data_IF_340984680725
#
_entry.id   IF_340984680725
#
_cell.length_a   1.000
_cell.length_b   1.000
_cell.length_c   1.000
_cell.angle_alpha   90.00
_cell.angle_beta   90.00
_cell.angle_gamma   90.00
#
_symmetry.space_group_name_H-M   'P 1'
#
loop_
_entity.id
_entity.type
_entity.pdbx_description
1 polymer ?
#
# COMPACT_ATOMS: atom_id res chain seq x y z
N UNK A 1 49.55 -9.69 33.06
CA UNK A 1 48.37 -9.40 31.78
C UNK A 1 47.05 -9.92 32.29
N UNK A 2 46.20 -9.30 32.94
CA UNK A 2 44.47 -10.29 33.05
C UNK A 2 44.03 -10.03 32.20
N UNK A 3 43.82 -10.98 31.09
CA UNK A 3 42.95 -10.82 29.99
C UNK A 3 41.60 -10.88 30.20
N UNK A 4 40.61 -9.67 30.02
CA UNK A 4 39.28 -9.40 30.26
C UNK A 4 38.43 -10.38 29.23
N UNK A 5 37.83 -11.13 29.36
CA UNK A 5 37.05 -11.76 28.26
C UNK A 5 35.75 -11.15 28.31
N UNK A 6 35.32 -10.10 27.33
CA UNK A 6 33.82 -9.36 27.14
C UNK A 6 33.19 -10.44 26.42
N UNK A 7 32.02 -11.23 27.17
CA UNK A 7 31.30 -11.68 26.60
C UNK A 7 29.59 -11.07 25.92
N UNK A 8 29.66 -10.10 25.08
CA UNK A 8 29.26 -9.44 24.37
C UNK A 8 27.40 -10.53 23.87
N UNK A 9 26.64 -10.55 24.05
CA UNK A 9 25.56 -11.58 23.83
C UNK A 9 24.82 -10.29 22.51
N UNK A 10 25.23 -10.92 21.49
CA UNK A 10 24.95 -10.41 20.38
C UNK A 10 23.42 -10.42 20.13
N UNK A 11 22.75 -9.54 19.70
CA UNK A 11 21.41 -9.72 19.91
C UNK A 11 20.73 -10.60 18.75
N UNK A 12 19.72 -11.32 18.62
CA UNK A 12 19.67 -11.88 17.62
C UNK A 12 18.98 -10.99 16.12
N UNK A 13 19.10 -11.71 14.99
CA UNK A 13 18.63 -10.47 14.04
C UNK A 13 17.21 -10.15 13.84
N UNK A 14 16.66 -9.33 13.77
CA UNK A 14 15.20 -8.85 13.81
C UNK A 14 14.66 -9.77 12.95
N UNK A 15 13.24 -10.02 13.08
CA UNK A 15 12.23 -10.36 12.67
C UNK A 15 10.81 -9.84 12.69
N UNK A 16 10.63 -9.75 11.57
CA UNK A 16 9.84 -8.50 11.03
C UNK A 16 8.20 -9.57 11.30
N UNK A 17 7.12 -8.58 11.75
CA UNK A 17 5.79 -9.05 12.37
C UNK A 17 5.14 -7.88 12.14
N UNK A 18 4.97 -7.59 11.02
CA UNK A 18 3.93 -6.62 10.34
C UNK A 18 3.42 -7.58 9.52
N UNK A 19 2.18 -7.40 9.20
CA UNK A 19 1.47 -8.28 8.06
C UNK A 19 2.26 -7.67 6.58
N UNK A 20 2.15 -9.08 6.01
CA UNK A 20 3.10 -9.61 4.74
C UNK A 20 2.39 -9.36 3.54
N UNK A 21 0.90 -8.74 3.60
CA UNK A 21 0.00 -8.22 2.68
C UNK A 21 -0.56 -6.83 3.00
N UNK A 22 -0.86 -5.80 1.92
CA UNK A 22 -1.21 -4.80 1.93
C UNK A 22 -1.74 -4.06 0.80
N UNK A 23 -3.11 -3.57 0.68
CA UNK A 23 -3.47 -2.87 -0.36
C UNK A 23 -3.57 -1.54 -0.27
N UNK A 24 -3.14 -1.15 -1.53
CA UNK A 24 -3.20 0.63 -1.79
C UNK A 24 -4.45 1.06 -2.94
N UNK A 25 -4.69 2.11 -3.47
CA UNK A 25 -4.89 2.64 -4.37
C UNK A 25 -3.96 4.03 -5.15
N UNK A 26 -4.55 3.09 -6.62
CA UNK A 26 -3.52 4.48 -7.64
C UNK A 26 -4.09 6.07 -7.54
N UNK A 27 -2.72 6.89 -7.29
CA UNK A 27 -2.88 7.97 -7.27
C UNK A 27 -3.65 8.65 -5.93
N UNK A 28 -3.71 8.08 -4.84
CA UNK A 28 -4.31 7.72 -3.35
C UNK A 28 -3.11 7.83 -2.26
N UNK A 29 -3.53 8.75 -1.18
CA UNK A 29 -1.74 8.39 -0.58
C UNK A 29 -2.27 7.57 0.33
N UNK A 30 -0.51 6.66 0.61
CA UNK A 30 -0.24 5.03 0.88
C UNK A 30 0.66 5.55 2.00
N UNK A 31 0.09 4.36 3.13
CA UNK A 31 0.96 4.61 4.36
C UNK A 31 1.00 3.19 4.84
N UNK A 32 2.06 2.49 5.54
CA UNK A 32 2.74 1.19 5.76
C UNK A 32 3.86 1.46 6.43
N UNK A 33 3.30 0.81 7.94
CA UNK A 33 4.99 0.73 8.74
C UNK A 33 4.92 -0.53 8.77
N UNK A 34 6.61 -0.90 8.91
CA UNK A 34 7.47 -2.25 8.88
C UNK A 34 7.62 -2.31 10.51
N UNK A 35 7.27 -3.38 10.94
CA UNK A 35 7.85 -3.83 12.42
C UNK A 35 8.07 -4.85 12.87
N UNK A 36 9.31 -5.07 13.83
CA UNK A 36 10.26 -6.14 13.90
C UNK A 36 10.26 -6.79 15.37
N UNK A 37 10.32 -7.31 16.08
CA UNK A 37 11.42 -8.02 17.09
C UNK A 37 12.67 -7.77 17.01
N UNK A 38 13.38 -8.08 18.18
CA UNK A 38 14.59 -7.93 18.34
C UNK A 38 15.54 -6.56 18.49
N UNK A 39 14.49 -5.48 17.82
CA UNK A 39 15.38 -4.13 18.80
C UNK A 39 15.94 -3.96 17.08
N UNK A 40 15.19 -3.86 16.34
CA UNK A 40 15.34 -2.93 14.90
C UNK A 40 16.20 -1.80 15.14
N UNK A 41 17.05 -0.96 14.51
CA UNK A 41 17.99 -0.09 14.55
C UNK A 41 17.58 0.67 13.46
N UNK A 42 17.60 0.11 12.23
CA UNK A 42 17.07 0.76 10.83
C UNK A 42 16.61 -0.62 9.90
N UNK A 43 15.14 -0.06 8.87
CA UNK A 43 14.26 -0.70 8.09
C UNK A 43 14.83 -0.37 6.37
N UNK A 44 14.85 -0.76 6.09
CA UNK A 44 14.43 -0.91 4.47
C UNK A 44 13.36 -1.21 3.34
N UNK A 45 13.22 -1.55 2.29
CA UNK A 45 11.86 -1.73 1.56
C UNK A 45 13.02 -1.86 -0.22
N UNK A 46 12.68 -2.69 -1.13
CA UNK A 46 13.33 -2.81 -2.45
C UNK A 46 12.10 -3.12 -3.23
N UNK A 47 11.94 -2.57 -4.98
CA UNK A 47 10.72 -3.40 -5.81
C UNK A 47 9.98 -2.59 -4.87
N UNK A 48 9.55 -1.46 -4.83
CA UNK A 48 8.19 -0.48 -4.28
C UNK A 48 7.95 0.03 -5.74
N UNK A 49 6.35 -0.01 -5.54
CA UNK A 49 5.48 0.66 -6.80
C UNK A 49 5.86 2.18 -6.16
N UNK A 50 6.15 2.56 -7.99
CA UNK A 50 6.37 3.77 -8.52
C UNK A 50 5.88 4.72 -7.61
N UNK A 51 6.52 5.93 -6.51
CA UNK A 51 5.83 6.49 -6.42
C UNK A 51 5.83 6.36 -4.38
N UNK A 52 6.21 5.64 -4.38
CA UNK A 52 6.22 5.12 -2.87
C UNK A 52 7.76 5.16 -2.32
N UNK A 53 7.82 5.74 -1.19
CA UNK A 53 9.41 5.34 -0.33
C UNK A 53 9.34 4.49 1.03
N UNK A 54 10.40 4.55 1.52
CA UNK A 54 10.96 3.98 2.93
C UNK A 54 11.40 4.66 4.00
N UNK A 55 11.46 5.15 5.05
CA UNK A 55 12.25 5.87 5.65
C UNK A 55 12.76 5.00 6.62
N UNK A 56 14.13 5.39 6.99
CA UNK A 56 15.48 4.58 7.83
C UNK A 56 14.10 3.87 9.26
N UNK A 57 13.29 4.42 9.70
CA UNK A 57 12.05 4.31 10.79
C UNK A 57 11.35 3.94 10.01
N UNK A 58 10.96 2.57 8.69
CA UNK A 58 10.26 1.67 8.52
C UNK A 58 8.92 1.88 7.90
N UNK A 59 8.91 3.34 7.49
CA UNK A 59 7.29 4.29 6.89
C UNK A 59 7.37 3.85 6.10
N UNK A 60 7.07 3.17 5.24
CA UNK A 60 6.59 3.14 3.52
C UNK A 60 5.10 4.09 3.16
N UNK A 61 5.88 4.95 2.38
CA UNK A 61 4.43 6.14 2.06
C UNK A 61 4.70 6.80 0.78
N UNK A 62 3.86 7.52 0.23
CA UNK A 62 3.79 8.49 -0.60
C UNK A 62 2.71 8.03 -1.38
N UNK A 63 2.51 8.42 -2.78
CA UNK A 63 0.99 8.00 -3.63
C UNK A 63 1.96 6.93 -4.47
N UNK A 64 1.02 5.86 -4.39
CA UNK A 64 1.68 4.60 -6.12
C UNK A 64 0.73 5.55 -6.92
N UNK A 65 1.54 5.01 -8.26
CA UNK A 65 1.07 5.80 -9.60
C UNK A 65 0.94 4.54 -10.66
N UNK A 66 1.04 3.32 -9.83
CA UNK A 66 0.52 1.99 -11.05
C UNK A 66 -0.12 1.42 -10.47
N UNK A 67 -1.07 0.61 -11.01
CA UNK A 67 -1.93 -0.34 -10.49
C UNK A 67 -1.15 -1.55 -10.82
N UNK A 68 -1.56 -2.92 -9.96
CA UNK A 68 -0.63 -3.54 -9.98
C UNK A 68 -0.46 -4.22 -8.48
N UNK A 69 -0.13 -5.92 -8.93
CA UNK A 69 1.02 -6.49 -7.58
C UNK A 69 1.93 -6.15 -7.55
N UNK A 70 2.69 -6.03 -6.60
CA UNK A 70 4.51 -5.81 -6.36
C UNK A 70 4.37 -6.52 -5.28
N UNK A 71 6.31 -7.37 -5.21
CA UNK A 71 6.40 -8.33 -4.28
C UNK A 71 7.66 -7.58 -3.76
N UNK A 72 7.46 -6.42 -2.53
CA UNK A 72 8.42 -5.68 -2.02
C UNK A 72 8.91 -6.69 -0.89
N UNK A 73 10.46 -6.33 -0.96
CA UNK A 73 11.71 -7.19 -0.13
C UNK A 73 11.57 -5.91 1.21
N UNK A 74 11.33 -6.69 2.10
CA UNK A 74 11.42 -5.75 3.58
C UNK A 74 11.95 -5.97 4.09
N UNK A 75 12.96 -5.32 5.02
CA UNK A 75 14.32 -5.87 5.87
C UNK A 75 14.37 -4.62 6.94
N UNK A 76 15.05 -5.45 8.07
CA UNK A 76 14.95 -5.05 9.31
C UNK A 76 16.85 -5.34 9.98
N UNK A 77 17.39 -4.07 10.19
CA UNK A 77 18.57 -4.67 10.69
C UNK A 77 18.90 -4.23 12.36
N UNK A 78 19.91 -4.84 13.04
CA UNK A 78 20.91 -4.74 14.05
C UNK A 78 21.97 -5.01 14.26
N UNK A 79 22.62 -4.86 14.69
CA UNK A 79 24.22 -4.83 15.62
C UNK A 79 24.08 -7.03 15.50
N UNK A 80 22.96 -7.57 15.56
CA UNK A 80 23.03 -8.92 15.17
C UNK A 80 22.98 -9.78 14.01
N UNK A 81 22.53 -8.66 13.08
CA UNK A 81 21.68 -8.85 11.90
C UNK A 81 21.17 -8.53 10.91
N UNK A 82 20.26 -8.75 10.02
CA UNK A 82 18.93 -8.44 9.03
C UNK A 82 18.44 -9.69 9.04
N UNK A 83 16.93 -8.95 9.47
CA UNK A 83 15.96 -9.81 9.29
C UNK A 83 15.14 -9.63 7.65
N UNK A 84 14.95 -10.13 7.12
CA UNK A 84 13.92 -10.06 5.85
C UNK A 84 13.03 -10.83 5.62
N UNK A 85 11.89 -10.22 4.87
CA UNK A 85 10.64 -10.53 4.38
C UNK A 85 10.10 -9.98 2.90
N UNK A 86 9.08 -11.41 2.87
CA UNK A 86 8.16 -10.29 1.05
C UNK A 86 7.14 -9.92 1.56
N UNK A 87 6.93 -8.18 1.65
CA UNK A 87 5.41 -7.40 1.17
C UNK A 87 4.86 -8.00 0.18
N UNK A 88 3.07 -8.39 0.31
CA UNK A 88 2.96 -8.60 -1.40
C UNK A 88 1.97 -6.89 -1.18
N UNK A 89 2.47 -6.55 -2.19
CA UNK A 89 1.74 -4.86 -2.07
C UNK A 89 0.74 -4.91 -3.69
N UNK A 90 -0.57 -5.18 -2.90
CA UNK A 90 -1.52 -4.46 -4.14
C UNK A 90 -2.39 -3.56 -4.61
N UNK A 91 -1.76 -2.93 -5.51
CA UNK A 91 -2.74 -1.65 -5.52
C UNK A 91 -3.70 -1.50 -6.74
N UNK A 92 -4.70 -0.89 -5.82
CA UNK A 92 -6.00 -1.34 -7.32
C UNK A 92 -6.26 0.22 -7.98
N UNK A 93 -7.21 0.00 -8.85
CA UNK A 93 -7.42 1.42 -9.05
C UNK A 93 -8.64 2.41 -8.68
N UNK A 94 -8.85 3.49 -8.19
CA UNK A 94 -9.95 3.65 -7.63
C UNK A 94 -11.41 3.79 -8.21
N UNK A 95 -11.14 3.38 -9.71
CA UNK A 95 -12.38 2.80 -10.25
C UNK A 95 -12.45 1.08 -10.19
N UNK A 96 -11.60 0.57 -9.28
CA UNK A 96 -11.55 -1.05 -9.03
C UNK A 96 -12.64 -0.95 -7.90
N UNK A 97 -13.99 -1.16 -7.71
CA UNK A 97 -14.58 -0.90 -6.63
C UNK A 97 -14.52 -1.90 -5.85
N UNK A 98 -14.34 -3.29 -6.73
CA UNK A 98 -14.68 -4.39 -5.92
C UNK A 98 -13.04 -5.43 -5.34
N UNK A 99 -12.27 -4.57 -5.88
CA UNK A 99 -10.80 -4.54 -5.91
C UNK A 99 -10.56 -6.36 -6.74
N UNK A 100 -11.10 -6.57 -7.36
CA UNK A 100 -11.42 -7.42 -8.30
C UNK A 100 -10.07 -8.00 -9.59
N UNK A 101 -9.31 -6.78 -9.53
CA UNK A 101 -7.95 -6.10 -10.71
C UNK A 101 -8.34 -5.77 -11.22
N UNK A 102 -9.94 -5.74 -12.10
CA UNK A 102 -10.70 -5.12 -13.39
C UNK A 102 -11.47 -3.96 -13.10
N UNK A 103 -11.22 -3.09 -13.96
CA UNK A 103 -12.03 -1.92 -14.10
C UNK A 103 -13.21 -1.97 -15.10
N UNK A 104 -14.29 -2.77 -14.70
CA UNK A 104 -16.01 -3.63 -15.23
C UNK A 104 -16.87 -2.85 -15.20
N UNK A 105 -17.94 -3.90 -15.38
CA UNK A 105 -19.83 -2.95 -15.68
C UNK A 105 -19.71 -3.54 -14.14
N UNK A 106 -19.27 -4.09 -12.69
CA UNK A 106 -19.52 -4.78 -11.30
C UNK A 106 -19.37 -3.53 -11.07
N UNK A 107 -18.20 -2.50 -11.39
CA UNK A 107 -17.79 -1.33 -10.57
C UNK A 107 -18.70 -0.37 -11.13
N UNK A 108 -18.89 -0.43 -12.06
CA UNK A 108 -20.09 1.08 -12.70
C UNK A 108 -21.22 0.62 -11.60
N UNK A 109 -21.69 -0.66 -11.54
CA UNK A 109 -23.26 -1.06 -10.73
C UNK A 109 -22.82 -0.85 -9.15
N UNK A 110 -21.77 -1.07 -8.71
CA UNK A 110 -21.34 -0.66 -7.42
C UNK A 110 -21.43 1.00 -7.47
N UNK A 111 -21.01 1.87 -8.00
CA UNK A 111 -20.75 3.20 -8.04
C UNK A 111 -22.27 3.33 -8.30
N UNK A 112 -23.10 3.25 -9.12
CA UNK A 112 -24.60 3.84 -9.55
C UNK A 112 -25.08 3.50 -8.54
N UNK A 113 -25.17 2.47 -7.28
CA UNK A 113 -25.57 2.23 -6.08
C UNK A 113 -25.15 3.20 -5.01
N UNK A 114 -23.82 3.56 -5.24
CA UNK A 114 -23.26 5.17 -4.03
C UNK A 114 -24.54 6.03 -4.77
N UNK A 115 -24.04 6.72 -6.22
CA UNK A 115 -24.88 7.49 -6.15
C UNK A 115 -26.53 7.94 -6.07
N UNK A 116 -27.01 6.38 -6.39
CA UNK A 116 -28.50 6.34 -5.54
C UNK A 116 -29.09 6.47 -4.47
N UNK A 117 -27.37 6.40 -3.48
CA UNK A 117 -27.71 6.42 -1.77
C UNK A 117 -28.00 5.08 -1.49
N UNK A 118 -27.95 3.78 -1.75
CA UNK A 118 -28.54 2.60 -1.67
C UNK A 118 -27.54 2.13 -1.06
N UNK A 119 -25.97 2.49 -1.16
CA UNK A 119 -25.02 2.07 -0.48
C UNK A 119 -23.88 3.54 -0.34
N UNK A 120 -23.12 3.66 1.15
CA UNK A 120 -22.68 4.97 1.07
C UNK A 120 -21.18 4.72 0.57
N UNK A 121 -21.14 5.92 0.19
CA UNK A 121 -20.41 6.73 -0.94
C UNK A 121 -18.44 6.67 -0.40
N UNK A 122 -18.55 5.77 -0.70
CA UNK A 122 -16.40 5.78 -0.76
C UNK A 122 -16.21 5.40 -1.38
N UNK A 123 -16.45 6.01 -2.88
CA UNK A 123 -15.69 5.95 -4.44
C UNK A 123 -16.20 7.70 -5.22
N UNK A 124 -16.39 8.63 -3.85
CA UNK A 124 -15.97 10.45 -4.74
C UNK A 124 -15.07 10.05 -5.59
N UNK A 125 -14.80 9.78 -6.61
CA UNK A 125 -13.20 10.32 -7.57
C UNK A 125 -13.42 11.72 -8.08
N UNK A 126 -14.38 12.60 -8.39
CA UNK A 126 -13.87 13.71 -8.26
C UNK A 126 -13.98 14.61 -7.05
N UNK A 127 -13.75 14.20 -5.93
CA UNK A 127 -13.83 14.84 -4.68
C UNK A 127 -14.70 15.95 -4.21
N UNK A 128 -15.72 15.96 -4.95
CA UNK A 128 -16.63 16.97 -4.72
C UNK A 128 -17.35 16.93 -3.56
N UNK A 129 -16.85 15.93 -2.81
CA UNK A 129 -17.66 15.23 -1.10
C UNK A 129 -19.20 14.76 -1.33
N UNK A 130 -19.58 14.18 -2.68
CA UNK A 130 -20.77 13.45 -3.07
C UNK A 130 -20.43 12.59 -4.15
N UNK A 131 -20.72 11.03 -3.98
CA UNK A 131 -21.01 9.95 -4.92
C UNK A 131 -22.25 10.66 -5.85
N UNK A 132 -22.29 10.58 -7.01
CA UNK A 132 -23.10 11.51 -8.59
C UNK A 132 -22.75 11.19 -9.71
N UNK A 133 -23.88 11.46 -10.53
CA UNK A 133 -23.32 10.87 -11.66
C UNK A 133 -21.95 11.14 -12.82
N UNK A 134 -21.03 12.40 -12.02
CA UNK A 134 -20.32 12.80 -12.55
C UNK A 134 -19.02 11.72 -12.31
N UNK A 135 -19.20 11.19 -10.96
CA UNK A 135 -18.22 9.76 -10.84
C UNK A 135 -18.43 8.95 -11.65
N UNK A 136 -19.81 8.20 -11.31
CA UNK A 136 -20.26 7.03 -12.06
C UNK A 136 -20.11 7.30 -14.05
N UNK A 137 -20.24 8.46 -14.47
CA UNK A 137 -19.30 8.93 -15.26
C UNK A 137 -17.91 8.82 -16.12
N UNK A 138 -17.36 8.93 -14.70
CA UNK A 138 -15.74 8.60 -15.01
C UNK A 138 -15.24 7.16 -15.06
N UNK A 139 -16.22 6.47 -13.68
CA UNK A 139 -15.49 4.88 -14.23
C UNK A 139 -16.34 4.17 -15.24
N UNK A 140 -17.77 4.42 -16.00
CA UNK A 140 -18.03 4.20 -17.20
C UNK A 140 -16.82 4.31 -17.93
N UNK A 141 -16.24 5.63 -18.25
CA UNK A 141 -15.14 5.75 -19.29
C UNK A 141 -14.01 4.94 -18.56
N UNK A 142 -13.58 4.30 -17.25
CA UNK A 142 -12.44 4.01 -16.96
C UNK A 142 -12.68 2.16 -17.72
N UNK A 143 -13.90 1.70 -17.47
CA UNK A 143 -14.58 0.59 -17.47
C UNK A 143 -14.29 0.43 -19.22
N UNK A 144 -14.31 1.56 -19.96
CA UNK A 144 -14.28 1.70 -21.24
C UNK A 144 -13.02 1.41 -22.07
N UNK A 145 -11.76 1.08 -21.33
CA UNK A 145 -10.38 1.29 -21.84
C UNK A 145 -9.87 2.83 -21.05
N UNK A 146 -10.61 4.12 -20.65
CA UNK A 146 -10.29 5.62 -20.49
C UNK A 146 -9.64 5.26 -19.09
N UNK A 147 -8.52 6.19 -18.73
CA UNK A 147 -8.09 6.45 -17.38
C UNK A 147 -9.10 6.51 -16.64
N UNK A 148 -8.68 6.03 -15.26
CA UNK A 148 -9.44 6.22 -13.76
C UNK A 148 -9.19 8.00 -13.39
N UNK A 149 -10.07 9.28 -13.42
CA UNK A 149 -9.99 10.60 -13.15
C UNK A 149 -10.31 10.21 -11.80
N UNK A 150 -8.92 10.92 -11.08
CA UNK A 150 -9.25 11.13 -10.01
C UNK A 150 -9.00 12.67 -9.49
N UNK A 151 -10.05 13.21 -8.47
CA UNK A 151 -9.50 15.46 -8.48
C UNK A 151 -10.94 15.93 -9.20
N UNK A 152 -11.25 17.34 -8.48
CA UNK A 152 -11.77 17.96 -9.14
C UNK A 152 -12.28 18.12 -10.75
#
# INVERSE_FOLDING_TARGET
MITVTYSATVSPAPVITSALSSTGTAATTFSYQITAANGPTSFNAAGLPAGLSVSTGGLISGTPTIVGTSSVTISAANAGGTGVSTLTLSVYSACDLNRDALTNVVDVQLQVNQALGATACTSDLNRDGSCNVIDVQRDVNASLGGQCLLGP
#
